data_IF_292353847038
#
_entry.id   IF_292353847038
#
_cell.length_a   1.000
_cell.length_b   1.000
_cell.length_c   1.000
_cell.angle_alpha   90.00
_cell.angle_beta   90.00
_cell.angle_gamma   90.00
#
_symmetry.space_group_name_H-M   'P 1'
#
loop_
_entity.id
_entity.type
_entity.pdbx_description
1 polymer ?
#
# COMPACT_ATOMS: atom_id res chain seq x y z
N UNK A 1 -36.44 -21.24 -3.55
CA UNK A 1 -35.46 -20.15 -3.58
C UNK A 1 -35.94 -18.86 -3.04
N UNK A 2 -35.94 -19.04 -1.72
CA UNK A 2 -36.35 -16.61 -0.92
C UNK A 2 -35.29 -16.63 -0.27
N UNK A 3 -34.96 -15.30 -0.58
CA UNK A 3 -33.46 -14.96 0.03
C UNK A 3 -33.79 -14.85 1.30
N UNK A 4 -32.63 -15.43 2.05
CA UNK A 4 -32.44 -15.13 4.12
C UNK A 4 -30.99 -14.28 3.98
N UNK A 5 -31.13 -13.50 4.03
CA UNK A 5 -30.21 -12.40 4.37
C UNK A 5 -31.15 -11.10 5.07
N UNK A 6 -32.19 -11.31 5.68
CA UNK A 6 -32.49 -9.82 6.97
C UNK A 6 -31.68 -9.19 7.84
N UNK A 7 -31.08 -8.30 7.61
CA UNK A 7 -30.33 -7.37 8.15
C UNK A 7 -30.82 -7.06 9.57
N UNK A 8 -31.11 -8.11 10.59
CA UNK A 8 -31.63 -7.55 12.10
C UNK A 8 -31.38 -8.80 12.49
N UNK A 9 -30.03 -8.46 13.23
CA UNK A 9 -29.33 -9.39 14.40
C UNK A 9 -27.92 -9.07 14.53
N UNK A 10 -27.48 -7.84 14.26
CA UNK A 10 -25.88 -7.37 15.12
C UNK A 10 -26.40 -6.78 16.20
N UNK A 11 -26.38 -7.44 17.57
CA UNK A 11 -26.83 -6.42 18.67
C UNK A 11 -25.32 -5.87 18.97
N UNK A 12 -25.65 -4.40 18.56
CA UNK A 12 -24.37 -3.86 18.48
C UNK A 12 -23.87 -3.64 20.06
N UNK A 13 -22.66 -4.59 20.43
CA UNK A 13 -22.31 -3.77 21.66
C UNK A 13 -22.11 -2.01 21.89
N UNK A 14 -23.13 -1.65 22.58
CA UNK A 14 -22.97 0.18 22.19
C UNK A 14 -21.79 0.17 23.21
N UNK A 15 -20.03 0.31 22.45
CA UNK A 15 -19.13 1.21 23.58
C UNK A 15 -19.32 2.02 23.24
N UNK A 16 -19.72 3.04 24.05
CA UNK A 16 -19.59 4.50 23.76
C UNK A 16 -17.77 5.17 24.17
N UNK A 17 -17.41 4.77 22.71
CA UNK A 17 -16.53 5.73 22.64
C UNK A 17 -16.71 6.32 21.00
N UNK A 18 -17.24 7.68 20.73
CA UNK A 18 -17.28 8.46 20.22
C UNK A 18 -15.64 8.90 19.22
N UNK A 19 -15.43 7.53 19.33
CA UNK A 19 -13.63 7.50 18.25
C UNK A 19 -14.13 7.38 16.66
N UNK A 20 -13.84 8.67 16.48
CA UNK A 20 -13.64 9.35 15.46
C UNK A 20 -13.07 8.28 14.30
N UNK A 21 -12.93 7.46 13.16
CA UNK A 21 -12.45 6.51 12.99
C UNK A 21 -11.38 7.57 11.74
N UNK A 22 -9.72 7.48 12.25
CA UNK A 22 -9.01 8.23 11.47
C UNK A 22 -8.22 6.90 10.21
N UNK A 23 -7.76 8.05 9.01
CA UNK A 23 -7.61 7.59 8.29
C UNK A 23 -5.90 7.78 7.86
N UNK A 24 -5.37 6.99 8.09
CA UNK A 24 -3.51 6.97 8.34
C UNK A 24 -3.26 6.62 6.60
N UNK A 25 -2.51 7.51 6.14
CA UNK A 25 -2.39 7.64 4.89
C UNK A 25 -0.87 7.03 4.78
N UNK A 26 -0.37 6.21 3.82
CA UNK A 26 0.88 5.48 3.49
C UNK A 26 0.73 5.88 1.50
N UNK A 27 1.84 6.47 1.13
CA UNK A 27 2.12 6.64 -0.34
C UNK A 27 3.63 5.58 -0.27
N UNK A 28 3.38 4.39 -1.45
CA UNK A 28 4.66 4.25 -1.99
C UNK A 28 4.98 5.14 -3.14
N UNK A 29 6.29 5.69 -3.11
CA UNK A 29 6.63 6.51 -4.25
C UNK A 29 7.73 5.06 -4.72
N UNK A 30 7.68 5.04 -6.26
CA UNK A 30 8.73 3.50 -6.98
C UNK A 30 9.42 4.32 -7.99
N UNK A 31 10.32 3.84 -7.83
CA UNK A 31 11.61 4.02 -8.66
C UNK A 31 11.74 2.83 -9.50
N UNK A 32 10.97 3.45 -10.71
CA UNK A 32 11.13 2.42 -11.78
C UNK A 32 11.97 2.26 -12.85
N UNK A 33 12.72 3.39 -13.21
CA UNK A 33 13.86 3.09 -13.84
C UNK A 33 14.75 2.77 -13.43
N UNK A 34 15.15 2.62 -11.93
CA UNK A 34 16.43 1.64 -11.44
C UNK A 34 15.95 0.37 -11.33
N UNK A 35 14.12 -0.12 -11.13
CA UNK A 35 14.05 -1.49 -10.96
C UNK A 35 14.19 -1.79 -12.57
N UNK A 36 14.35 -1.05 -13.46
CA UNK A 36 14.03 -1.65 -15.20
C UNK A 36 15.35 -2.05 -15.31
N UNK A 37 16.91 -1.26 -14.74
CA UNK A 37 18.04 -1.17 -15.09
C UNK A 37 18.43 -2.24 -14.62
N UNK A 38 17.96 -2.80 -13.06
CA UNK A 38 18.66 -3.57 -12.37
C UNK A 38 18.37 -4.85 -12.74
N UNK A 39 16.86 -5.36 -13.12
CA UNK A 39 16.31 -6.55 -14.21
C UNK A 39 16.76 -7.11 -15.45
N UNK A 40 17.08 -5.72 -16.14
CA UNK A 40 18.39 -5.54 -17.68
C UNK A 40 19.24 -6.34 -17.09
N UNK A 41 20.05 -5.31 -16.10
CA UNK A 41 21.49 -5.67 -15.45
C UNK A 41 22.25 -7.15 -15.67
N UNK A 42 20.78 -7.87 -14.59
CA UNK A 42 20.86 -9.07 -14.01
C UNK A 42 20.64 -10.12 -15.13
N UNK A 43 20.29 -9.28 -16.40
CA UNK A 43 19.87 -10.65 -17.36
C UNK A 43 18.06 -11.12 -17.62
N UNK A 44 17.88 -10.41 -16.15
CA UNK A 44 16.18 -10.80 -15.78
C UNK A 44 15.63 -10.37 -16.44
N UNK A 45 14.15 -11.10 -16.93
CA UNK A 45 12.53 -10.19 -17.33
C UNK A 45 11.84 -9.92 -16.13
N UNK A 46 10.74 -9.17 -16.30
CA UNK A 46 9.45 -8.47 -15.83
C UNK A 46 8.94 -10.04 -15.93
N UNK A 47 7.96 -10.28 -15.25
CA UNK A 47 6.91 -11.39 -15.31
C UNK A 47 5.86 -10.70 -15.96
N UNK A 48 4.87 -11.44 -17.10
CA UNK A 48 3.72 -11.14 -17.35
C UNK A 48 2.81 -11.63 -16.58
N UNK A 49 3.04 -12.45 -15.88
CA UNK A 49 1.78 -12.69 -14.79
C UNK A 49 1.47 -12.28 -13.51
N UNK A 50 0.30 -11.78 -13.32
CA UNK A 50 0.37 -11.01 -12.04
C UNK A 50 0.12 -12.23 -11.06
N UNK A 51 0.31 -13.30 -11.07
CA UNK A 51 0.09 -14.03 -10.31
C UNK A 51 1.51 -14.30 -9.38
N UNK A 52 2.47 -14.28 -10.30
CA UNK A 52 3.85 -14.90 -10.14
C UNK A 52 4.96 -13.97 -10.93
N UNK A 53 4.92 -12.63 -10.04
CA UNK A 53 5.26 -11.07 -9.91
C UNK A 53 6.71 -11.20 -10.25
N UNK A 54 7.39 -10.39 -10.84
CA UNK A 54 8.95 -10.63 -10.73
C UNK A 54 9.63 -9.90 -8.66
N UNK A 55 10.29 -10.69 -8.19
CA UNK A 55 10.20 -10.68 -6.60
C UNK A 55 11.54 -9.61 -6.69
N UNK A 56 11.64 -8.18 -5.54
CA UNK A 56 12.61 -7.86 -5.54
C UNK A 56 12.83 -7.47 -4.05
N UNK A 57 14.07 -7.07 -3.48
CA UNK A 57 13.83 -7.28 -2.18
C UNK A 57 13.41 -5.57 -1.79
N UNK A 58 12.93 -4.43 -2.12
CA UNK A 58 12.15 -3.51 -2.27
C UNK A 58 13.05 -2.29 -2.26
N UNK A 59 14.48 -2.45 -2.41
CA UNK A 59 15.40 -1.04 -2.30
C UNK A 59 14.75 -0.33 -3.20
N UNK A 60 14.16 -0.01 -3.94
CA UNK A 60 13.56 1.35 -4.79
C UNK A 60 12.16 1.61 -4.68
N UNK A 61 11.35 1.39 -3.49
CA UNK A 61 10.48 2.07 -3.03
C UNK A 61 10.51 2.93 -1.72
N UNK A 62 10.10 3.87 -2.01
CA UNK A 62 9.74 4.69 -0.53
C UNK A 62 8.59 4.70 -0.04
N UNK A 63 8.86 5.05 1.57
CA UNK A 63 7.34 4.71 2.04
C UNK A 63 7.32 6.19 2.75
N UNK A 64 6.88 7.02 2.51
CA UNK A 64 5.94 8.50 3.00
C UNK A 64 4.15 8.22 3.84
N UNK A 65 4.69 8.65 4.97
CA UNK A 65 3.34 8.33 5.68
C UNK A 65 2.92 9.71 6.66
N UNK A 66 1.49 10.01 6.82
CA UNK A 66 1.09 11.59 7.58
C UNK A 66 1.66 11.13 8.80
N UNK A 67 1.78 12.56 9.38
CA UNK A 67 1.98 12.84 10.47
C UNK A 67 1.88 11.70 11.37
N UNK A 68 3.15 11.45 12.40
CA UNK A 68 3.33 10.44 13.82
C UNK A 68 3.40 9.29 13.35
N UNK A 69 3.27 8.91 12.07
CA UNK A 69 4.20 7.53 11.54
C UNK A 69 5.72 7.75 11.84
N UNK A 70 6.55 6.56 11.66
CA UNK A 70 7.91 6.43 11.89
C UNK A 70 8.36 5.66 10.97
N UNK A 71 9.04 6.30 9.66
CA UNK A 71 9.82 5.38 9.20
C UNK A 71 11.15 5.43 9.10
N UNK A 72 11.71 4.58 10.23
CA UNK A 72 12.92 4.23 10.14
C UNK A 72 13.47 4.27 9.10
N UNK A 73 14.01 4.73 8.20
CA UNK A 73 14.94 4.51 7.22
C UNK A 73 16.41 5.04 7.31
N UNK A 74 17.65 4.19 8.21
CA UNK A 74 18.77 5.08 8.53
C UNK A 74 19.90 5.28 7.50
N UNK A 75 19.66 5.43 6.41
CA UNK A 75 20.51 5.78 5.24
C UNK A 75 21.37 4.52 4.79
N UNK A 76 20.94 3.52 5.19
CA UNK A 76 21.94 2.41 4.93
C UNK A 76 20.70 1.31 5.21
N UNK A 77 20.61 0.65 3.48
CA UNK A 77 19.49 -0.81 3.67
C UNK A 77 19.94 -1.81 4.66
N UNK A 78 19.46 -1.40 5.28
CA UNK A 78 20.05 -2.90 6.52
C UNK A 78 18.86 -4.01 7.27
N UNK A 79 19.10 -5.03 6.91
CA UNK A 79 18.36 -6.07 6.69
C UNK A 79 17.25 -6.42 7.80
N UNK A 80 17.42 -5.83 8.92
CA UNK A 80 17.13 -6.07 10.53
C UNK A 80 16.58 -4.34 11.10
N UNK A 81 16.58 -3.34 10.29
CA UNK A 81 16.04 -1.57 11.44
C UNK A 81 14.88 -1.07 10.26
N UNK A 82 14.68 -1.28 8.96
CA UNK A 82 14.10 -0.81 7.81
C UNK A 82 12.38 -1.35 8.35
N UNK A 83 11.70 -0.88 9.52
CA UNK A 83 9.96 -0.98 9.79
C UNK A 83 9.44 0.00 9.65
N UNK A 84 8.63 -0.49 8.54
CA UNK A 84 7.40 0.90 8.87
C UNK A 84 6.46 0.69 10.25
N UNK A 85 6.73 1.77 11.12
CA UNK A 85 6.01 1.95 12.26
C UNK A 85 4.31 2.45 11.95
N UNK A 86 3.25 2.08 12.09
CA UNK A 86 2.43 2.52 12.02
C UNK A 86 1.38 2.44 13.39
N UNK A 87 0.74 3.63 14.06
CA UNK A 87 0.05 3.65 15.04
C UNK A 87 -0.91 4.36 15.08
N UNK A 88 -1.96 4.23 15.82
CA UNK A 88 -3.43 4.14 15.33
C UNK A 88 -4.44 4.06 16.72
N UNK A 89 -5.70 4.05 16.28
CA UNK A 89 -6.60 3.24 17.03
C UNK A 89 -7.48 2.05 16.75
N UNK A 90 -7.72 1.23 17.53
CA UNK A 90 -8.30 0.26 17.06
C UNK A 90 -9.76 0.43 15.83
N UNK A 91 -9.98 -0.35 14.39
CA UNK A 91 -10.35 0.40 13.30
C UNK A 91 -10.39 1.71 12.82
N UNK A 92 -8.96 2.15 13.18
CA UNK A 92 -8.87 3.15 12.24
C UNK A 92 -7.65 2.75 11.01
N UNK A 93 -8.09 3.26 9.72
CA UNK A 93 -8.21 2.65 8.15
C UNK A 93 -6.52 3.34 7.86
N UNK A 94 -5.73 2.20 7.58
CA UNK A 94 -4.74 2.64 7.00
C UNK A 94 -4.96 2.26 5.53
N UNK A 95 -4.53 3.53 4.44
CA UNK A 95 -5.12 3.69 2.81
C UNK A 95 -3.76 3.65 2.61
N UNK A 96 -3.42 2.78 1.82
CA UNK A 96 -2.19 2.52 0.78
C UNK A 96 -2.53 2.82 -0.80
N UNK A 97 -1.52 3.84 -1.29
CA UNK A 97 -1.47 4.19 -2.69
C UNK A 97 0.23 3.99 -2.95
N UNK A 98 0.44 3.49 -4.35
CA UNK A 98 1.73 3.68 -5.21
C UNK A 98 1.28 4.55 -6.10
N UNK A 99 2.79 4.84 -6.88
CA UNK A 99 2.88 6.14 -7.57
C UNK A 99 4.62 5.84 -8.20
N UNK A 100 4.79 5.96 -9.47
CA UNK A 100 6.14 6.21 -9.95
C UNK A 100 6.69 7.79 -9.53
N UNK A 101 8.38 7.96 -9.40
CA UNK A 101 8.65 9.34 -9.07
C UNK A 101 8.29 10.35 -10.33
N UNK A 102 7.65 9.86 -10.97
CA UNK A 102 7.04 11.17 -11.93
C UNK A 102 5.88 11.45 -11.94
N UNK A 103 5.24 10.86 -10.89
CA UNK A 103 3.18 11.02 -10.36
C UNK A 103 2.69 10.65 -11.56
N UNK A 104 3.19 9.15 -12.14
CA UNK A 104 2.81 8.84 -12.94
C UNK A 104 2.40 9.09 -14.35
N UNK A 105 3.26 9.83 -14.70
CA UNK A 105 2.99 10.68 -15.87
C UNK A 105 4.20 10.09 -16.93
N UNK A 106 5.29 9.69 -16.52
CA UNK A 106 6.20 8.38 -17.30
C UNK A 106 6.06 7.24 -17.28
N UNK A 107 6.00 6.62 -15.99
CA UNK A 107 5.88 5.47 -15.85
C UNK A 107 4.49 5.36 -14.98
N UNK A 108 3.91 4.43 -15.32
CA UNK A 108 2.39 4.42 -14.23
C UNK A 108 2.67 3.07 -13.52
N UNK A 109 2.56 2.95 -12.30
CA UNK A 109 2.47 2.19 -10.93
C UNK A 109 1.30 2.09 -10.65
N UNK A 110 0.65 0.98 -10.10
CA UNK A 110 -0.53 0.72 -9.73
C UNK A 110 -0.24 -0.62 -8.70
N UNK A 111 -0.41 -0.27 -6.90
CA UNK A 111 -0.66 -1.55 -6.47
C UNK A 111 -1.95 -1.96 -6.29
N UNK A 112 -1.78 -3.32 -6.69
CA UNK A 112 -3.13 -4.31 -7.29
C UNK A 112 -3.14 -4.89 -6.01
N UNK A 113 -2.67 -5.38 -5.04
CA UNK A 113 -2.83 -6.85 -3.82
C UNK A 113 -1.78 -6.36 -2.93
N UNK A 114 -2.31 -6.57 -1.81
CA UNK A 114 -1.33 -6.59 -0.56
C UNK A 114 -1.49 -7.86 0.18
N UNK A 115 -0.80 -8.85 0.55
CA UNK A 115 -0.68 -10.01 1.30
C UNK A 115 -0.20 -10.10 2.90
N UNK A 116 -0.79 -10.29 4.06
CA UNK A 116 -0.36 -10.49 5.23
C UNK A 116 0.35 -12.04 4.62
N UNK A 117 1.97 -12.24 5.57
CA UNK A 117 2.86 -13.11 4.85
C UNK A 117 2.64 -14.17 6.62
N UNK A 118 2.90 -13.23 7.15
CA UNK A 118 2.72 -14.13 8.86
C UNK A 118 3.33 -12.54 9.54
N UNK A 119 2.20 -12.59 10.96
CA UNK A 119 2.31 -11.90 11.82
C UNK A 119 1.28 -12.00 13.28
N UNK A 120 1.21 -10.96 13.55
CA UNK A 120 -0.54 -11.69 14.85
C UNK A 120 -1.65 -10.98 14.63
N UNK A 121 -1.88 -11.37 13.44
CA UNK A 121 -3.58 -10.89 12.98
C UNK A 121 -4.30 -9.41 13.66
N UNK A 122 -2.81 -8.72 14.03
CA UNK A 122 -2.84 -7.40 13.69
C UNK A 122 -3.83 -5.77 13.50
N UNK A 123 -4.14 -6.61 12.03
CA UNK A 123 -4.82 -6.19 11.02
C UNK A 123 -5.76 -7.30 9.48
N UNK A 124 -6.61 -6.11 9.30
CA UNK A 124 -7.72 -7.24 8.50
C UNK A 124 -7.73 -6.23 7.31
N UNK A 125 -6.87 -7.15 6.00
CA UNK A 125 -6.53 -6.34 4.64
C UNK A 125 -8.21 -6.25 3.84
N UNK A 126 -8.59 -5.36 3.31
CA UNK A 126 -9.61 -5.53 2.20
C UNK A 126 -9.24 -5.62 0.78
N UNK A 127 -10.05 -6.12 0.14
CA UNK A 127 -9.69 -6.28 -1.74
C UNK A 127 -9.32 -5.03 -1.93
N UNK A 128 -8.56 -4.79 -3.34
CA UNK A 128 -8.43 -3.53 -3.99
C UNK A 128 -9.55 -3.22 -4.26
N UNK A 129 -9.56 -1.21 -3.74
CA UNK A 129 -10.31 -0.59 -3.94
C UNK A 129 -10.01 0.48 -4.80
N UNK A 130 -11.01 0.53 -6.38
CA UNK A 130 -11.25 1.25 -7.21
C UNK A 130 -12.21 2.20 -7.12
N UNK A 131 -12.45 3.15 -7.20
CA UNK A 131 -12.67 4.95 -6.15
C UNK A 131 -13.33 5.59 -7.81
N UNK A 132 -14.19 5.72 -8.43
CA UNK A 132 -14.61 7.39 -9.06
C UNK A 132 -14.64 7.92 -8.69
N UNK A 133 -13.65 9.19 -8.59
CA UNK A 133 -13.85 10.43 -8.80
C UNK A 133 -14.21 10.91 -9.33
N UNK A 134 -15.27 12.07 -9.92
CA UNK A 134 -15.55 13.17 -10.47
C UNK A 134 -14.81 14.85 -10.34
N UNK A 135 -13.69 14.96 -9.31
CA UNK A 135 -13.64 16.24 -9.21
C UNK A 135 -12.18 15.92 -8.73
N UNK A 136 -11.17 15.88 -9.78
CA UNK A 136 -10.15 15.41 -8.97
C UNK A 136 -9.63 16.95 -9.54
N UNK A 137 -8.49 18.03 -8.72
CA UNK A 137 -7.96 18.98 -9.05
C UNK A 137 -6.93 18.67 -10.03
N UNK A 138 -6.53 19.31 -10.83
CA UNK A 138 -5.41 19.09 -11.84
C UNK A 138 -4.61 20.53 -12.55
N UNK A 139 -3.45 20.53 -12.30
CA UNK A 139 -3.13 22.30 -12.98
C UNK A 139 -3.29 22.31 -14.45
N UNK A 140 -4.12 23.77 -14.43
CA UNK A 140 -4.29 24.35 -15.59
C UNK A 140 -3.17 24.87 -16.35
N UNK A 141 -3.47 24.61 -17.37
CA UNK A 141 -1.95 25.29 -18.65
C UNK A 141 -2.53 26.92 -18.65
N UNK A 142 -1.83 27.88 -17.77
CA UNK A 142 -1.67 28.60 -17.73
C UNK A 142 -0.37 29.40 -17.62
N UNK A 143 -0.02 30.58 -18.50
CA UNK A 143 1.20 31.41 -18.50
C UNK A 143 1.08 32.56 -17.03
N UNK A 144 2.00 31.84 -16.15
CA UNK A 144 1.36 32.86 -14.90
C UNK A 144 1.85 32.71 -13.43
N UNK A 145 0.61 32.59 -13.31
CA UNK A 145 -0.06 32.14 -12.14
C UNK A 145 -0.45 30.50 -12.08
N UNK A 146 -0.46 29.77 -10.95
CA UNK A 146 -1.15 28.17 -10.83
C UNK A 146 -2.64 28.34 -10.71
N UNK A 147 -3.57 27.48 -11.35
CA UNK A 147 -4.43 27.72 -11.41
C UNK A 147 -4.68 26.29 -12.16
N UNK A 148 -5.97 25.97 -11.11
CA UNK A 148 -6.29 24.52 -11.06
C UNK A 148 -7.76 23.96 -11.67
N UNK A 149 -8.01 23.11 -12.81
CA UNK A 149 -9.32 22.83 -13.56
C UNK A 149 -9.30 21.09 -12.76
N UNK A 150 -10.50 20.73 -13.15
CA UNK A 150 -11.08 19.56 -12.21
C UNK A 150 -11.24 18.54 -13.49
N UNK A 151 -10.80 17.39 -13.28
CA UNK A 151 -10.72 16.02 -14.30
C UNK A 151 -11.48 14.77 -13.31
N UNK A 152 -12.52 14.01 -14.18
CA UNK A 152 -12.63 12.80 -13.69
C UNK A 152 -11.71 11.65 -13.38
N UNK A 153 -11.49 10.87 -12.62
CA UNK A 153 -10.41 9.85 -12.73
C UNK A 153 -11.08 8.72 -11.76
N UNK A 154 -10.56 7.58 -11.63
CA UNK A 154 -10.57 6.19 -10.93
C UNK A 154 -9.34 6.59 -10.15
N UNK A 155 -9.67 6.16 -8.58
CA UNK A 155 -8.39 6.19 -7.69
C UNK A 155 -8.61 4.69 -7.21
N UNK A 156 -7.13 4.33 -7.33
CA UNK A 156 -6.53 2.83 -6.66
C UNK A 156 -5.83 3.12 -5.40
N UNK A 157 -6.33 2.56 -4.44
CA UNK A 157 -6.07 2.37 -3.13
C UNK A 157 -6.42 1.06 -2.64
N UNK A 158 -5.80 0.37 -1.45
CA UNK A 158 -5.93 -0.77 -0.44
C UNK A 158 -6.06 -0.15 1.28
N UNK A 159 -6.84 -0.77 1.70
CA UNK A 159 -7.53 -0.25 2.68
C UNK A 159 -7.03 -1.15 4.54
N UNK A 160 -6.21 -0.77 4.97
CA UNK A 160 -6.57 -2.20 6.17
C UNK A 160 -6.89 -1.31 7.68
N UNK A 161 -7.27 -1.76 7.87
CA UNK A 161 -8.39 -1.54 9.64
C UNK A 161 -7.12 -2.38 10.67
N UNK A 162 -7.04 -1.40 11.64
CA UNK A 162 -6.29 -1.87 12.84
C UNK A 162 -7.64 -2.18 13.41
N UNK A 163 -6.63 -4.00 13.70
CA UNK A 163 -7.63 -4.79 14.66
C UNK A 163 -6.43 -4.32 16.46
N UNK A 164 -5.39 -4.70 16.20
CA UNK A 164 -4.77 -5.10 17.81
C UNK A 164 -3.24 -4.23 17.38
N UNK A 165 -2.36 -3.99 18.68
CA UNK A 165 -1.11 -4.30 18.38
C UNK A 165 -0.57 -5.39 18.17
N UNK A 166 0.59 -5.39 17.21
CA UNK A 166 1.24 -6.66 17.02
C UNK A 166 1.95 -6.38 15.66
N UNK A 167 2.97 -7.28 15.36
CA UNK A 167 3.59 -7.73 13.79
C UNK A 167 3.22 -7.89 12.71
N UNK A 168 3.86 -7.38 11.74
CA UNK A 168 3.29 -8.07 10.62
C UNK A 168 4.17 -8.45 9.36
N UNK A 169 4.53 -9.23 8.74
CA UNK A 169 5.23 -9.10 7.61
C UNK A 169 4.40 -8.79 6.19
N UNK A 170 4.38 -8.16 5.40
CA UNK A 170 3.16 -7.89 4.56
C UNK A 170 3.79 -7.90 2.99
N UNK A 171 3.81 -8.87 1.87
CA UNK A 171 4.00 -8.14 0.54
C UNK A 171 2.71 -7.55 0.00
N UNK A 172 3.83 -6.94 -0.99
CA UNK A 172 2.61 -5.67 -1.91
C UNK A 172 3.27 -6.09 -3.66
N UNK A 173 2.55 -5.95 -3.97
CA UNK A 173 2.05 -6.30 -5.02
C UNK A 173 1.94 -4.88 -6.28
N UNK A 174 3.19 -4.97 -7.42
CA UNK A 174 1.97 -3.63 -8.36
C UNK A 174 2.89 -3.78 -9.60
N UNK A 175 1.70 -3.41 -10.30
CA UNK A 175 1.69 -3.70 -11.44
C UNK A 175 2.61 -2.28 -12.76
N UNK A 176 3.54 -2.62 -13.29
CA UNK A 176 4.14 -1.14 -13.65
C UNK A 176 4.12 -0.69 -15.21
N UNK A 177 3.51 -0.09 -16.20
CA UNK A 177 3.36 0.42 -17.05
C UNK A 177 4.05 1.39 -17.79
N UNK A 178 4.72 1.83 -19.18
CA UNK A 178 4.88 3.28 -20.14
C UNK A 178 4.13 3.16 -20.56
N UNK A 179 2.99 4.41 -20.09
CA UNK A 179 1.95 4.53 -20.99
C UNK A 179 0.99 3.49 -21.02
N UNK A 180 0.39 3.34 -21.85
CA UNK A 180 -1.09 2.13 -22.47
C UNK A 180 0.01 0.60 -22.34
N UNK A 181 1.28 0.59 -22.31
CA UNK A 181 2.06 -0.87 -22.28
C UNK A 181 2.56 -1.21 -20.70
N UNK A 182 1.84 -2.61 -20.75
CA UNK A 182 2.71 -3.27 -19.41
C UNK A 182 3.90 -3.59 -19.57
N UNK A 183 4.96 -2.86 -18.70
CA UNK A 183 6.09 -3.56 -18.25
C UNK A 183 6.25 -4.76 -17.74
N UNK A 184 4.99 -5.14 -16.82
CA UNK A 184 5.07 -6.29 -16.12
C UNK A 184 4.83 -6.15 -14.28
N UNK A 185 4.59 -7.12 -13.98
CA UNK A 185 4.32 -7.30 -12.67
C UNK A 185 5.12 -7.41 -11.42
N UNK A 186 5.37 -6.82 -10.49
CA UNK A 186 6.67 -6.71 -9.34
C UNK A 186 6.28 -6.83 -8.25
N UNK A 187 6.88 -7.33 -7.24
CA UNK A 187 6.77 -7.75 -6.05
C UNK A 187 7.62 -7.41 -5.02
N UNK A 188 7.39 -6.45 -4.35
CA UNK A 188 8.39 -6.56 -2.30
C UNK A 188 8.02 -7.37 -1.41
N UNK A 189 8.48 -8.49 -1.58
CA UNK A 189 8.12 -9.67 -0.32
C UNK A 189 8.28 -11.14 -0.66
N UNK A 190 8.31 -11.87 -0.24
CA UNK A 190 8.44 -13.39 -1.09
C UNK A 190 7.06 -13.99 -1.03
N UNK A 191 7.20 -14.66 -2.41
CA UNK A 191 5.82 -15.17 -3.00
C UNK A 191 5.24 -16.03 -2.50
N UNK A 192 5.46 -16.71 -1.41
CA UNK A 192 5.21 -18.37 -1.15
C UNK A 192 5.82 -18.38 0.76
N UNK A 193 4.85 -19.24 1.24
CA UNK A 193 4.98 -19.51 2.71
C UNK A 193 5.97 -20.16 3.17
N UNK A 194 7.32 -21.00 2.22
CA UNK A 194 8.36 -21.57 2.47
C UNK A 194 9.35 -20.80 2.20
N UNK A 195 9.41 -19.62 1.58
CA UNK A 195 11.17 -19.00 1.18
C UNK A 195 11.42 -18.67 2.96
N UNK A 196 10.97 -18.55 3.93
CA UNK A 196 11.69 -18.08 5.12
C UNK A 196 12.38 -18.39 5.37
N UNK A 197 13.81 -18.47 4.79
CA UNK A 197 15.35 -18.72 4.91
C UNK A 197 15.95 -17.33 4.20
N UNK A 198 15.34 -16.99 3.53
CA UNK A 198 16.12 -15.58 2.94
C UNK A 198 15.99 -14.19 2.53
N UNK A 199 14.14 -14.10 2.13
CA UNK A 199 13.86 -12.72 1.66
C UNK A 199 12.99 -12.41 2.55
N UNK A 200 12.95 -11.56 3.37
CA UNK A 200 11.64 -10.88 4.26
C UNK A 200 11.01 -9.83 3.42
N UNK A 201 9.22 -10.07 3.53
CA UNK A 201 8.50 -8.90 3.20
C UNK A 201 8.75 -7.70 3.83
N UNK A 202 7.78 -6.91 3.73
CA UNK A 202 7.99 -5.48 4.36
C UNK A 202 7.68 -5.54 5.56
N UNK A 203 8.44 -5.20 6.40
CA UNK A 203 8.14 -5.55 8.25
C UNK A 203 7.64 -4.28 8.60
N UNK A 204 6.62 -4.75 9.37
CA UNK A 204 5.49 -3.79 9.31
C UNK A 204 5.46 -3.82 11.00
N UNK A 205 5.48 -2.72 12.18
CA UNK A 205 5.27 -2.95 12.95
C UNK A 205 3.96 -1.91 13.65
N UNK A 206 3.08 -2.44 14.23
CA UNK A 206 1.73 -1.91 14.46
C UNK A 206 1.79 -1.74 15.59
N UNK A 207 0.92 -0.11 16.38
CA UNK A 207 1.25 0.05 17.15
C UNK A 207 -0.27 0.62 17.82
N UNK A 208 -1.44 0.13 18.51
CA UNK A 208 -2.93 0.23 18.23
C UNK A 208 -2.59 1.23 19.75
N UNK A 209 -3.18 2.37 20.25
CA UNK A 209 -3.43 3.30 21.35
C UNK A 209 -4.63 2.65 22.07
N UNK A 210 -3.66 2.04 23.36
CA UNK A 210 -5.14 1.61 24.66
C UNK A 210 -6.10 2.55 24.20
N UNK A 211 -7.43 2.57 24.07
CA UNK A 211 -8.69 3.73 24.74
C UNK A 211 -8.17 3.50 25.91
N UNK A 212 -7.92 4.75 26.80
CA UNK A 212 -8.19 5.20 27.94
C UNK A 212 -10.27 4.82 28.54
N UNK A 213 -10.32 3.97 29.25
CA UNK A 213 -11.38 3.52 29.52
C UNK A 213 -11.52 4.66 31.06
#
# INVERSE_FOLDING_TARGET
MKNIYNAENFIALKDNSDQSINIIDVLIAVDVELIIQDIQTSGLSFSQDYKEPTISDGRYLYYITSQQQIYNNNGQYNKNIDKLKITGNIHDIVRWRALSLSAQSEYQVFLYDMKEITGDNNIYLSENIIKNSPNIPIPQENRGIPSITYQKEHISYQEWTLLNSGFSYCTLYLAIYNRSKLIGYYSHGPSNKESLQGIKGLPLDVTVNKSNA
#
